data_IF_661736424532
#
_entry.id   IF_661736424532
#
_cell.length_a   1.000
_cell.length_b   1.000
_cell.length_c   1.000
_cell.angle_alpha   90.00
_cell.angle_beta   90.00
_cell.angle_gamma   90.00
#
_symmetry.space_group_name_H-M   'P 1'
#
loop_
_entity.id
_entity.type
_entity.pdbx_description
1 polymer ?
#
# COMPACT_ATOMS: atom_id res chain seq x y z
N UNK A 1 32.70 -7.06 20.75
CA UNK A 1 31.52 -6.76 21.52
C UNK A 1 31.28 -7.68 22.50
N UNK A 2 31.01 -7.34 23.44
CA UNK A 2 30.14 -8.80 24.43
C UNK A 2 28.72 -9.19 24.26
N UNK A 3 28.92 -10.52 24.93
CA UNK A 3 27.35 -11.30 24.36
C UNK A 3 26.30 -10.34 25.16
N UNK A 4 25.69 -9.07 26.06
CA UNK A 4 25.15 -8.80 26.81
C UNK A 4 24.64 -7.39 25.81
N UNK A 5 25.56 -6.81 25.01
CA UNK A 5 25.96 -5.78 23.89
C UNK A 5 25.18 -6.31 22.55
N UNK A 6 25.05 -7.73 22.50
CA UNK A 6 24.83 -8.45 21.72
C UNK A 6 23.07 -8.63 21.03
N UNK A 7 22.97 -9.32 22.26
CA UNK A 7 21.61 -9.58 22.74
C UNK A 7 20.66 -7.88 22.84
N UNK A 8 21.03 -6.40 23.44
CA UNK A 8 20.53 -5.07 23.80
C UNK A 8 20.61 -4.86 21.64
N UNK A 9 21.43 -5.12 21.14
CA UNK A 9 21.10 -5.05 19.67
C UNK A 9 20.09 -5.54 18.74
N UNK A 10 19.58 -7.31 18.91
CA UNK A 10 19.03 -7.63 18.55
C UNK A 10 17.79 -7.61 18.83
N UNK A 11 17.36 -7.31 20.44
CA UNK A 11 16.41 -6.47 20.60
C UNK A 11 15.88 -5.19 20.31
N UNK A 12 16.55 -4.04 19.93
CA UNK A 12 16.92 -2.65 19.39
C UNK A 12 16.59 -2.76 17.94
N UNK A 13 17.13 -3.75 17.01
CA UNK A 13 16.16 -4.27 15.74
C UNK A 13 14.60 -4.39 15.79
N UNK A 14 14.58 -5.59 16.56
CA UNK A 14 13.25 -5.97 16.78
C UNK A 14 11.97 -4.87 16.88
N UNK A 15 12.66 -4.15 17.80
CA UNK A 15 11.62 -3.22 18.66
C UNK A 15 11.54 -2.13 17.02
N UNK A 16 12.41 -1.67 16.18
CA UNK A 16 12.86 -1.03 15.51
C UNK A 16 12.44 -1.02 14.62
N UNK A 17 11.95 -2.10 14.05
CA UNK A 17 11.28 -3.24 12.94
C UNK A 17 9.92 -2.96 12.98
N UNK A 18 9.65 -3.29 14.45
CA UNK A 18 8.45 -4.02 15.05
C UNK A 18 7.01 -2.55 14.58
N UNK A 19 7.77 -1.09 15.29
CA UNK A 19 7.48 0.50 14.96
C UNK A 19 7.49 0.60 13.68
N UNK A 20 7.95 0.19 12.71
CA UNK A 20 7.54 0.13 11.44
C UNK A 20 6.12 0.56 10.84
N UNK A 21 5.81 1.65 10.11
CA UNK A 21 4.34 1.06 9.62
C UNK A 21 3.73 1.07 8.10
N UNK A 22 5.59 0.89 7.73
CA UNK A 22 5.28 0.53 6.17
C UNK A 22 6.54 -0.82 5.95
N UNK A 23 6.29 -1.00 4.86
CA UNK A 23 7.47 -1.85 4.35
C UNK A 23 8.52 -1.29 4.10
N UNK A 24 8.97 -0.07 3.39
CA UNK A 24 9.84 0.77 3.31
C UNK A 24 10.76 1.20 4.38
N UNK A 25 9.96 1.69 5.82
CA UNK A 25 9.84 2.11 7.19
C UNK A 25 11.17 0.88 7.58
N UNK A 26 9.86 -0.80 7.61
CA UNK A 26 10.38 -1.71 8.27
C UNK A 26 12.06 -2.22 7.63
N UNK A 27 12.56 -2.61 5.67
CA UNK A 27 13.57 -2.46 5.60
C UNK A 27 14.38 -1.30 5.35
N UNK A 28 14.57 0.17 5.87
CA UNK A 28 15.43 1.10 6.84
C UNK A 28 15.52 0.74 7.81
N UNK A 29 14.22 0.24 9.40
CA UNK A 29 14.55 -0.32 10.39
C UNK A 29 16.04 -1.45 10.53
N UNK A 30 15.49 -2.30 9.30
CA UNK A 30 16.22 -3.47 9.03
C UNK A 30 17.98 -3.10 9.07
N UNK A 31 18.16 -2.87 8.20
CA UNK A 31 19.47 -2.12 7.64
C UNK A 31 20.20 -1.31 8.66
N UNK A 32 19.64 -0.30 9.20
CA UNK A 32 19.87 0.87 9.99
C UNK A 32 20.57 -0.09 11.56
N UNK A 33 19.76 -0.86 11.84
CA UNK A 33 19.53 -1.76 13.07
C UNK A 33 20.97 -2.90 13.13
N UNK A 34 20.78 -3.37 11.74
CA UNK A 34 22.12 -4.35 11.21
C UNK A 34 23.61 -3.82 11.20
N UNK A 35 23.54 -2.40 10.89
CA UNK A 35 24.20 -1.76 10.36
C UNK A 35 24.83 -1.53 11.67
N UNK A 36 24.16 -0.82 12.77
CA UNK A 36 24.87 -0.66 13.98
C UNK A 36 25.35 -1.96 14.94
N UNK A 37 24.50 -2.84 14.69
CA UNK A 37 24.93 -3.94 15.76
C UNK A 37 26.11 -5.11 15.18
N UNK A 38 26.60 -4.51 14.03
CA UNK A 38 28.01 -5.16 13.20
C UNK A 38 29.06 -4.25 13.26
N UNK A 39 28.53 -2.75 13.89
CA UNK A 39 29.91 -1.81 13.67
C UNK A 39 30.16 -1.59 12.50
N UNK A 40 28.98 -1.38 11.70
CA UNK A 40 29.39 -1.20 10.16
C UNK A 40 28.78 0.49 9.65
N UNK A 41 29.61 0.95 8.96
CA UNK A 41 29.23 2.04 8.26
C UNK A 41 28.65 2.69 7.17
N UNK A 42 27.91 1.21 6.54
CA UNK A 42 27.00 0.68 5.65
C UNK A 42 26.24 -0.07 5.20
N UNK A 43 25.28 -0.48 5.44
CA UNK A 43 24.08 -1.76 4.97
C UNK A 43 23.46 -1.15 3.68
N UNK A 44 23.26 -2.43 3.06
CA UNK A 44 21.99 -2.57 2.35
C UNK A 44 20.65 -3.88 2.78
N UNK A 45 19.73 -3.99 1.94
CA UNK A 45 19.11 -4.74 2.51
C UNK A 45 18.71 -5.03 0.91
N UNK A 46 18.67 -6.39 -0.07
CA UNK A 46 18.33 -6.48 -1.12
C UNK A 46 17.32 -7.81 -1.44
N UNK A 47 16.16 -7.83 -2.70
CA UNK A 47 15.61 -8.80 -2.59
C UNK A 47 16.14 -9.85 -4.07
N UNK A 48 15.62 -10.89 -3.47
CA UNK A 48 16.34 -11.63 -4.78
C UNK A 48 14.60 -11.91 -6.05
N UNK A 49 14.42 -11.12 -7.24
CA UNK A 49 14.05 -11.59 -8.01
C UNK A 49 14.08 -12.32 -9.08
N UNK A 50 13.74 -13.65 -8.77
CA UNK A 50 14.15 -14.62 -9.29
C UNK A 50 13.58 -14.55 -10.77
N UNK A 51 12.14 -14.76 -11.17
CA UNK A 51 12.23 -14.26 -12.56
C UNK A 51 12.90 -13.28 -13.36
N UNK A 52 13.78 -12.38 -12.82
CA UNK A 52 14.37 -11.24 -13.62
C UNK A 52 15.58 -12.02 -13.19
N UNK A 53 16.44 -12.88 -12.53
CA UNK A 53 17.56 -13.46 -11.78
C UNK A 53 18.47 -12.58 -11.44
N UNK A 54 17.82 -11.22 -10.50
CA UNK A 54 18.46 -10.29 -10.08
C UNK A 54 18.17 -10.01 -8.52
N UNK A 55 19.63 -9.52 -8.18
CA UNK A 55 19.13 -8.88 -6.54
C UNK A 55 18.72 -7.34 -6.86
N UNK A 56 17.50 -6.84 -6.11
CA UNK A 56 17.20 -5.31 -6.31
C UNK A 56 17.44 -4.91 -5.35
N UNK A 57 18.24 -3.76 -4.98
CA UNK A 57 18.27 -3.01 -3.81
C UNK A 57 17.30 -2.41 -3.84
N UNK A 58 16.95 -2.79 -2.15
CA UNK A 58 15.86 -1.97 -1.82
C UNK A 58 15.90 -1.13 -0.94
N UNK A 59 16.89 -1.16 0.02
CA UNK A 59 17.29 0.24 0.73
C UNK A 59 18.44 0.21 0.97
N UNK A 60 19.42 1.16 1.37
CA UNK A 60 21.14 1.85 1.44
C UNK A 60 20.90 2.56 2.30
N UNK A 61 21.67 2.29 3.77
CA UNK A 61 21.47 3.08 5.23
C UNK A 61 22.90 3.41 5.61
N UNK A 62 23.61 4.61 5.97
CA UNK A 62 24.84 4.68 6.39
C UNK A 62 25.46 5.65 5.30
N UNK A 63 26.77 5.47 5.56
CA UNK A 63 27.81 6.55 4.25
C UNK A 63 27.68 5.94 2.82
N UNK A 64 26.65 6.46 2.27
CA UNK A 64 26.37 6.92 0.76
C UNK A 64 27.64 7.07 0.37
N UNK A 65 27.97 6.09 -0.72
CA UNK A 65 28.71 6.66 -2.16
C UNK A 65 28.16 7.65 -3.10
N UNK A 66 28.76 8.63 -3.77
CA UNK A 66 27.74 9.60 -4.74
C UNK A 66 27.05 8.93 -5.99
N UNK A 67 26.83 7.88 -6.02
CA UNK A 67 25.91 7.08 -6.90
C UNK A 67 25.32 6.15 -5.99
N UNK A 68 25.13 6.70 -4.72
CA UNK A 68 24.29 5.70 -3.86
C UNK A 68 22.90 6.41 -3.71
N UNK A 69 22.05 5.85 -3.84
CA UNK A 69 20.36 6.76 -3.14
C UNK A 69 19.91 5.57 -1.86
N UNK A 70 19.06 6.44 -1.00
CA UNK A 70 18.79 5.61 -0.11
C UNK A 70 17.68 4.29 -0.12
N UNK A 71 16.84 4.89 -1.16
CA UNK A 71 15.64 4.34 -1.82
C UNK A 71 15.89 4.17 -3.23
N UNK A 72 16.81 3.27 -3.94
CA UNK A 72 17.31 3.38 -5.20
C UNK A 72 15.95 2.94 -6.38
N UNK A 73 15.36 3.12 -7.46
CA UNK A 73 14.43 2.44 -8.25
C UNK A 73 15.35 1.25 -8.87
N UNK A 74 16.40 1.69 -9.34
CA UNK A 74 16.96 0.77 -10.46
C UNK A 74 18.07 0.03 -9.97
N UNK A 75 18.67 0.07 -8.99
CA UNK A 75 20.26 -0.88 -8.55
C UNK A 75 19.79 -2.50 -8.23
N UNK A 76 20.32 -2.68 -9.03
CA UNK A 76 20.38 -4.34 -8.75
C UNK A 76 21.25 -5.02 -9.86
N UNK A 77 21.67 -5.84 -9.55
CA UNK A 77 22.89 -7.17 -9.94
C UNK A 77 22.14 -8.34 -10.35
N UNK A 78 22.91 -8.92 -11.60
CA UNK A 78 22.51 -9.98 -11.92
C UNK A 78 22.60 -11.57 -11.03
N UNK A 79 22.27 -11.98 -10.75
CA UNK A 79 22.63 -13.13 -9.68
C UNK A 79 23.59 -13.86 -10.13
N UNK A 80 23.84 -14.65 -11.61
CA UNK A 80 24.57 -15.14 -12.39
C UNK A 80 26.28 -14.71 -12.11
N UNK A 81 26.09 -13.84 -11.87
CA UNK A 81 27.48 -13.00 -11.58
C UNK A 81 28.30 -13.13 -10.71
N UNK A 82 26.84 -13.77 -9.34
CA UNK A 82 27.66 -14.21 -7.98
C UNK A 82 27.76 -15.70 -7.74
N UNK A 83 28.48 -15.73 -8.07
CA UNK A 83 28.50 -17.66 -8.18
C UNK A 83 28.11 -18.26 -6.39
N UNK A 84 28.71 -17.32 -5.51
CA UNK A 84 28.74 -17.51 -4.29
C UNK A 84 26.84 -17.68 -3.81
N UNK A 85 26.03 -16.90 -4.56
CA UNK A 85 24.38 -17.09 -4.59
C UNK A 85 24.00 -18.00 -5.04
N UNK A 86 24.50 -18.47 -6.42
CA UNK A 86 24.13 -19.58 -7.21
C UNK A 86 24.30 -21.24 -6.61
N UNK A 87 25.61 -20.77 -6.52
CA UNK A 87 26.11 -22.51 -5.18
C UNK A 87 25.33 -22.19 -4.06
N UNK A 88 25.30 -21.40 -3.15
CA UNK A 88 24.63 -21.33 -1.77
C UNK A 88 23.16 -21.42 -2.13
N UNK A 89 22.52 -20.77 -3.03
CA UNK A 89 20.99 -21.21 -3.21
C UNK A 89 20.55 -22.59 -4.11
N UNK A 90 21.52 -23.26 -4.20
CA UNK A 90 21.43 -24.60 -4.43
C UNK A 90 22.21 -25.82 -4.16
N UNK A 91 22.95 -26.02 -2.89
CA UNK A 91 23.63 -26.72 -2.71
C UNK A 91 23.30 -27.48 -0.96
N UNK A 92 23.50 -25.89 -0.60
CA UNK A 92 23.05 -25.76 0.71
C UNK A 92 21.30 -25.53 0.84
N UNK A 93 20.34 -25.10 0.23
CA UNK A 93 19.28 -24.84 0.59
C UNK A 93 18.71 -26.68 -0.20
N UNK A 94 18.76 -26.94 -0.80
CA UNK A 94 18.51 -28.26 -1.65
C UNK A 94 19.14 -29.27 -0.43
N UNK A 95 19.57 -29.03 0.28
CA UNK A 95 20.21 -30.05 1.33
C UNK A 95 20.24 -30.19 2.37
N UNK A 96 18.67 -28.84 2.99
CA UNK A 96 18.46 -28.27 4.34
C UNK A 96 19.48 -27.84 5.43
N UNK A 97 21.00 -27.13 4.61
CA UNK A 97 21.35 -26.80 5.32
C UNK A 97 20.88 -25.53 5.69
N UNK A 98 21.18 -25.04 7.34
CA UNK A 98 20.97 -23.37 7.56
C UNK A 98 22.01 -22.23 6.48
N UNK A 99 21.18 -21.67 6.23
CA UNK A 99 22.09 -20.46 5.30
C UNK A 99 22.97 -19.99 6.29
N UNK A 100 24.04 -19.85 6.15
CA UNK A 100 25.26 -19.10 7.06
C UNK A 100 26.02 -17.89 6.45
N UNK A 101 25.75 -16.72 6.91
CA UNK A 101 26.47 -15.12 6.88
C UNK A 101 27.98 -15.83 5.94
N UNK A 102 28.64 -15.05 5.27
CA UNK A 102 30.40 -14.74 4.95
C UNK A 102 30.75 -13.35 5.03
N UNK A 103 32.11 -13.16 4.69
CA UNK A 103 32.31 -12.50 5.04
C UNK A 103 33.74 -12.29 3.70
N UNK A 104 33.60 -11.29 2.83
CA UNK A 104 34.20 -10.67 1.64
C UNK A 104 35.25 -9.23 2.07
N UNK A 105 36.11 -9.63 1.69
CA UNK A 105 37.40 -8.63 1.64
C UNK A 105 37.68 -7.78 0.31
N UNK A 106 38.26 -6.41 0.39
CA UNK A 106 38.44 -5.94 -0.83
C UNK A 106 40.22 -6.59 -1.16
N UNK A 107 40.90 -6.97 -0.68
CA UNK A 107 41.95 -7.75 -1.00
C UNK A 107 41.55 -8.90 -1.80
N UNK A 108 40.34 -9.54 -1.82
CA UNK A 108 39.72 -11.02 -2.50
C UNK A 108 40.21 -12.32 -1.96
N UNK A 109 40.16 -12.93 -2.04
CA UNK A 109 40.32 -14.78 -1.49
C UNK A 109 42.00 -14.64 -1.57
N UNK A 110 42.19 -15.72 -0.46
CA UNK A 110 43.95 -15.80 -0.47
C UNK A 110 44.11 -16.54 -1.77
N UNK A 111 45.59 -16.72 -2.33
CA UNK A 111 45.49 -17.16 -3.35
C UNK A 111 45.85 -18.47 -3.23
N UNK A 112 45.09 -19.42 -4.40
CA UNK A 112 44.69 -20.72 -4.06
C UNK A 112 43.05 -20.99 -4.63
N UNK A 113 42.06 -20.03 -4.74
CA UNK A 113 41.15 -20.60 -4.35
C UNK A 113 40.45 -20.41 -5.96
N UNK A 114 40.78 -20.66 -7.05
CA UNK A 114 40.71 -20.77 -8.30
C UNK A 114 38.48 -20.89 -8.27
N UNK A 115 38.30 -19.40 -9.02
CA UNK A 115 36.99 -19.98 -9.54
C UNK A 115 36.45 -18.94 -8.89
N UNK A 116 35.89 -17.94 -7.96
CA UNK A 116 35.55 -16.81 -8.03
C UNK A 116 35.30 -15.58 -8.42
N UNK A 117 34.60 -15.65 -9.44
CA UNK A 117 35.05 -13.94 -9.89
C UNK A 117 34.11 -12.94 -8.97
N UNK A 118 35.07 -12.38 -8.46
CA UNK A 118 34.67 -11.31 -7.21
C UNK A 118 34.04 -9.80 -7.51
N UNK A 119 33.00 -10.04 -7.90
CA UNK A 119 31.90 -8.88 -8.43
C UNK A 119 31.98 -7.91 -6.93
N UNK A 120 31.73 -8.61 -5.91
CA UNK A 120 31.86 -7.71 -4.47
C UNK A 120 33.08 -7.19 -4.55
N UNK A 121 34.09 -7.87 -4.61
CA UNK A 121 35.41 -7.78 -4.59
C UNK A 121 35.79 -6.21 -5.18
N UNK A 122 34.95 -6.21 -6.40
CA UNK A 122 35.35 -4.88 -7.29
C UNK A 122 34.22 -3.33 -6.94
N UNK A 123 33.42 -3.91 -6.36
CA UNK A 123 31.81 -2.89 -6.02
C UNK A 123 32.74 -2.73 -4.56
N UNK A 124 33.49 -3.22 -3.69
CA UNK A 124 33.92 -2.75 -2.37
C UNK A 124 35.00 -1.67 -2.97
N UNK A 125 35.69 -2.11 -3.62
CA UNK A 125 37.28 -1.25 -4.03
C UNK A 125 36.45 -0.43 -4.15
N UNK A 126 35.60 0.22 -5.18
CA UNK A 126 35.18 1.31 -6.11
C UNK A 126 34.45 2.64 -4.78
N UNK A 127 33.46 1.66 -4.11
CA UNK A 127 32.87 2.27 -3.04
C UNK A 127 33.21 2.69 -1.67
N UNK A 128 35.29 2.40 -1.74
CA UNK A 128 35.71 2.68 -0.74
C UNK A 128 35.90 2.19 0.48
N UNK A 129 34.68 0.54 0.45
CA UNK A 129 34.76 -0.48 1.30
C UNK A 129 35.75 -1.41 1.37
N UNK A 130 36.38 -1.26 2.73
CA UNK A 130 37.63 -2.25 2.91
C UNK A 130 37.26 -4.03 3.01
N UNK A 131 35.90 -4.35 3.82
CA UNK A 131 35.05 -5.60 3.54
C UNK A 131 33.79 -5.49 3.84
N UNK A 132 32.78 -6.70 3.79
CA UNK A 132 31.68 -6.72 4.38
C UNK A 132 31.68 -8.42 4.47
N UNK A 133 30.18 -8.30 5.47
CA UNK A 133 29.58 -9.81 5.56
C UNK A 133 28.07 -9.56 5.03
N UNK A 134 27.94 -10.46 4.69
CA UNK A 134 26.39 -11.11 3.58
C UNK A 134 25.97 -11.94 4.50
N UNK A 135 24.61 -11.72 4.75
CA UNK A 135 23.85 -12.90 5.71
C UNK A 135 22.18 -12.87 4.90
N UNK A 136 22.34 -14.18 4.10
CA UNK A 136 20.61 -14.45 3.74
C UNK A 136 20.03 -14.26 4.03
N UNK A 137 18.87 -13.98 3.93
CA UNK A 137 17.82 -13.86 4.16
C UNK A 137 16.64 -15.03 3.58
N UNK A 138 16.19 -15.70 4.54
CA UNK A 138 14.81 -16.80 4.43
C UNK A 138 13.87 -16.87 4.69
N UNK A 139 12.75 -16.76 4.07
CA UNK A 139 11.49 -16.42 4.18
C UNK A 139 10.59 -17.68 3.51
N UNK A 140 9.87 -18.37 4.25
CA UNK A 140 9.11 -19.24 4.32
C UNK A 140 9.85 -20.62 3.62
N UNK A 141 11.29 -20.87 4.31
CA UNK A 141 12.05 -21.84 3.66
C UNK A 141 12.80 -22.11 2.61
N UNK A 142 12.81 -20.54 1.69
CA UNK A 142 13.18 -19.60 0.55
C UNK A 142 13.98 -18.84 0.72
N UNK A 143 15.24 -18.46 -0.22
CA UNK A 143 15.89 -17.01 -0.15
C UNK A 143 14.88 -16.04 -0.65
N UNK A 144 14.79 -14.76 0.12
CA UNK A 144 14.27 -13.97 0.09
C UNK A 144 15.05 -13.25 -0.20
N UNK A 145 16.06 -12.95 0.20
CA UNK A 145 17.30 -11.67 -0.25
C UNK A 145 18.49 -12.16 0.50
N UNK A 146 19.25 -10.77 0.84
CA UNK A 146 20.58 -10.55 1.59
C UNK A 146 20.55 -9.17 2.54
N UNK A 147 21.45 -9.35 3.63
CA UNK A 147 21.50 -8.14 4.30
C UNK A 147 22.98 -7.98 4.25
N UNK A 148 23.18 -6.80 3.94
CA UNK A 148 24.48 -6.60 3.42
C UNK A 148 24.87 -5.48 4.40
N UNK A 149 26.17 -5.95 4.77
CA UNK A 149 26.63 -4.78 6.03
C UNK A 149 28.06 -4.61 5.68
N UNK A 150 29.05 -3.55 5.53
CA UNK A 150 30.25 -3.23 5.18
C UNK A 150 31.07 -2.24 6.49
N UNK A 151 32.19 -2.51 6.35
CA UNK A 151 33.17 -1.30 7.02
C UNK A 151 34.24 -0.47 6.01
N UNK A 152 34.81 0.52 6.35
CA UNK A 152 35.71 0.97 5.56
C UNK A 152 36.59 0.54 5.39
N UNK A 153 37.49 0.58 4.49
CA UNK A 153 39.14 0.90 4.17
C UNK A 153 39.79 1.18 5.25
N UNK A 154 40.52 0.26 5.84
CA UNK A 154 41.47 0.10 7.11
C UNK A 154 40.59 0.27 8.49
N UNK A 155 39.25 -0.28 8.58
CA UNK A 155 38.56 -0.48 9.87
C UNK A 155 39.36 -2.09 9.60
N UNK A 156 38.65 -2.68 11.00
CA UNK A 156 39.05 -4.16 11.14
C UNK A 156 38.22 -5.86 10.35
N UNK A 157 38.74 -5.96 9.81
CA UNK A 157 37.93 -6.85 8.85
C UNK A 157 36.53 -8.37 10.16
N UNK A 158 35.69 -8.17 9.70
CA UNK A 158 34.61 -8.85 10.03
C UNK A 158 34.99 -10.39 10.24
N UNK A 159 35.22 -10.87 11.91
CA UNK A 159 35.42 -11.83 11.89
C UNK A 159 34.35 -13.39 11.50
N UNK A 160 34.66 -14.30 12.05
CA UNK A 160 33.11 -15.65 11.84
C UNK A 160 32.52 -15.04 13.61
N UNK A 161 32.75 -14.65 14.62
CA UNK A 161 31.60 -14.41 15.43
C UNK A 161 30.79 -13.32 15.04
N UNK A 162 31.23 -12.03 13.78
CA UNK A 162 30.50 -11.12 13.32
C UNK A 162 29.09 -12.00 11.97
N UNK A 163 30.01 -12.76 11.37
CA UNK A 163 29.13 -13.48 10.47
C UNK A 163 28.31 -14.76 11.02
N UNK A 164 28.33 -14.99 11.86
CA UNK A 164 27.85 -15.78 13.29
C UNK A 164 26.28 -14.83 13.86
N UNK A 165 26.57 -14.03 14.29
CA UNK A 165 25.86 -12.69 14.31
C UNK A 165 25.04 -12.06 13.66
N UNK A 166 25.73 -11.66 12.32
CA UNK A 166 24.84 -11.40 11.21
C UNK A 166 23.92 -12.54 10.79
N UNK A 167 23.87 -13.65 10.81
CA UNK A 167 22.92 -14.79 10.36
C UNK A 167 21.88 -14.84 11.38
N UNK A 168 21.84 -14.67 12.76
CA UNK A 168 20.68 -14.24 13.77
C UNK A 168 20.78 -13.12 13.56
N UNK A 169 21.04 -11.89 13.35
CA UNK A 169 20.18 -10.28 12.17
C UNK A 169 19.55 -10.88 11.51
N UNK A 170 20.10 -11.03 10.31
CA UNK A 170 19.09 -11.72 9.07
C UNK A 170 18.13 -12.51 9.67
N UNK A 171 17.73 -13.59 10.52
CA UNK A 171 17.04 -14.43 11.09
C UNK A 171 15.48 -13.24 11.07
N UNK A 172 15.50 -11.92 12.13
CA UNK A 172 15.25 -11.30 13.20
C UNK A 172 14.45 -10.55 11.76
N UNK A 173 15.53 -9.96 11.02
CA UNK A 173 15.05 -9.48 9.78
C UNK A 173 13.70 -9.84 8.94
N UNK A 174 14.32 -11.44 9.01
CA UNK A 174 13.07 -12.11 8.10
C UNK A 174 12.01 -12.13 8.59
N UNK A 175 11.87 -11.97 9.83
CA UNK A 175 10.39 -12.46 10.88
C UNK A 175 9.89 -11.33 10.84
N UNK A 176 10.86 -9.98 10.74
CA UNK A 176 10.33 -8.51 10.84
C UNK A 176 9.54 -8.45 9.27
N UNK A 177 10.28 -8.81 7.96
CA UNK A 177 9.74 -8.43 7.14
C UNK A 177 8.51 -9.59 6.83
N UNK A 178 8.66 -10.11 7.05
CA UNK A 178 7.36 -11.48 6.87
C UNK A 178 5.87 -10.71 7.73
N UNK A 179 6.38 -10.40 9.07
CA UNK A 179 5.07 -9.17 9.81
C UNK A 179 4.84 -8.01 8.64
N UNK A 180 5.63 -6.94 8.22
CA UNK A 180 5.39 -6.04 7.76
C UNK A 180 4.42 -6.62 6.35
N UNK A 181 4.97 -7.35 5.53
CA UNK A 181 3.84 -8.00 4.66
C UNK A 181 2.74 -8.75 4.93
N UNK A 182 2.30 -9.36 5.83
CA UNK A 182 1.20 -9.52 6.45
C UNK A 182 0.02 -8.50 6.56
N UNK A 183 1.11 -7.58 7.74
CA UNK A 183 0.11 -6.26 7.70
C UNK A 183 -0.02 -5.69 6.55
N UNK A 184 0.70 -5.37 5.70
CA UNK A 184 0.01 -4.64 4.31
C UNK A 184 -0.56 -5.38 3.69
N UNK A 185 -0.87 -6.80 3.37
CA UNK A 185 -1.51 -7.73 3.33
C UNK A 185 -3.37 -7.51 3.48
N UNK A 186 -2.93 -7.79 5.27
CA UNK A 186 -4.50 -7.61 5.96
C UNK A 186 -4.96 -6.33 5.97
N UNK A 187 -4.32 -5.46 5.48
CA UNK A 187 -4.77 -3.91 5.42
C UNK A 187 -5.07 -4.03 3.99
N UNK A 188 -4.68 -4.41 3.19
CA UNK A 188 -5.31 -4.57 1.68
C UNK A 188 -6.44 -5.18 1.89
N UNK A 189 -6.59 -6.68 1.85
CA UNK A 189 -7.58 -7.27 2.25
C UNK A 189 -9.02 -6.49 3.02
N UNK A 190 -8.33 -5.81 3.76
CA UNK A 190 -9.60 -4.96 4.63
C UNK A 190 -9.99 -3.75 3.97
N UNK A 191 -9.56 -3.14 3.11
CA UNK A 191 -9.49 -1.92 2.93
C UNK A 191 -9.58 -1.72 0.84
N UNK A 192 -9.43 -2.85 0.59
CA UNK A 192 -10.11 -2.48 -0.66
C UNK A 192 -10.90 -3.85 -1.82
N UNK A 193 -11.61 -3.50 -2.45
CA UNK A 193 -12.14 -4.43 -3.49
C UNK A 193 -12.19 -5.73 -3.99
N UNK A 194 -11.53 -6.45 -3.81
CA UNK A 194 -10.82 -7.94 -4.49
C UNK A 194 -10.86 -7.48 -5.86
N UNK A 195 -12.18 -7.66 -6.16
CA UNK A 195 -12.59 -7.66 -7.84
C UNK A 195 -11.90 -6.54 -8.82
N UNK A 196 -12.36 -5.30 -8.35
CA UNK A 196 -11.53 -4.13 -8.98
C UNK A 196 -10.43 -2.80 -8.59
N UNK A 197 -10.14 -3.75 -7.11
CA UNK A 197 -8.70 -2.73 -7.17
C UNK A 197 -8.98 -1.63 -5.93
N UNK A 198 -10.19 -1.22 -6.32
CA UNK A 198 -10.36 0.37 -5.77
C UNK A 198 -10.27 -0.26 -4.04
N UNK A 199 -10.82 0.82 -3.51
CA UNK A 199 -11.09 1.13 -2.08
C UNK A 199 -12.70 0.29 -2.14
N UNK A 200 -12.12 -0.39 -0.21
CA UNK A 200 -14.02 -0.69 -0.32
C UNK A 200 -14.27 -0.23 0.56
N UNK A 201 -16.00 -0.24 1.14
CA UNK A 201 -16.95 0.43 1.78
C UNK A 201 -15.96 0.87 2.96
N UNK A 202 -15.57 0.11 4.01
CA UNK A 202 -14.41 0.72 5.36
C UNK A 202 -13.56 1.41 4.90
N UNK A 203 -12.98 1.65 4.11
CA UNK A 203 -11.80 2.70 3.49
C UNK A 203 -12.52 3.92 3.45
N UNK A 204 -13.75 4.06 2.69
CA UNK A 204 -14.72 5.62 2.42
C UNK A 204 -15.19 5.62 3.68
N UNK A 205 -15.59 4.62 4.69
CA UNK A 205 -16.27 5.05 5.68
C UNK A 205 -15.24 5.65 6.59
N UNK A 206 -13.90 5.38 7.01
CA UNK A 206 -12.74 5.85 7.53
C UNK A 206 -12.43 7.50 7.15
N UNK A 207 -12.18 7.00 5.48
CA UNK A 207 -11.84 8.51 4.96
C UNK A 207 -12.79 9.73 4.98
N UNK A 208 -14.38 9.20 5.12
CA UNK A 208 -15.21 10.30 5.21
C UNK A 208 -15.76 11.07 6.59
N UNK A 209 -15.10 9.45 7.47
CA UNK A 209 -15.48 10.67 8.65
C UNK A 209 -14.15 11.68 9.40
N UNK A 210 -13.03 11.43 8.76
CA UNK A 210 -11.49 12.38 8.84
C UNK A 210 -12.08 13.37 7.91
N UNK A 211 -12.30 13.15 6.60
CA UNK A 211 -12.41 14.37 5.49
C UNK A 211 -13.58 15.33 6.36
N UNK A 212 -14.67 14.87 6.96
CA UNK A 212 -15.35 15.92 7.40
C UNK A 212 -15.09 16.90 9.10
N UNK A 213 -14.50 15.88 9.25
CA UNK A 213 -13.73 16.50 10.60
C UNK A 213 -12.27 17.45 10.17
N UNK A 214 -12.00 17.42 8.92
CA UNK A 214 -11.27 18.25 8.56
C UNK A 214 -11.98 19.57 7.69
N UNK A 215 -13.03 19.59 7.14
CA UNK A 215 -14.12 20.21 6.96
C UNK A 215 -14.37 21.40 8.18
N UNK A 216 -15.16 21.03 9.27
CA UNK A 216 -15.23 21.23 10.85
C UNK A 216 -13.71 22.16 11.13
N UNK A 217 -13.06 21.61 11.24
CA UNK A 217 -11.62 22.23 11.58
C UNK A 217 -11.25 23.63 10.87
N UNK A 218 -10.83 23.13 9.65
CA UNK A 218 -10.29 24.30 8.75
C UNK A 218 -11.04 24.56 6.60
N UNK A 219 -12.68 24.14 7.38
CA UNK A 219 -13.13 24.96 6.12
C UNK A 219 -12.91 24.19 4.74
N UNK A 220 -12.15 23.13 5.00
CA UNK A 220 -11.61 22.12 4.00
C UNK A 220 -13.43 21.81 2.89
N UNK A 221 -13.29 22.19 1.60
CA UNK A 221 -14.84 21.19 0.78
C UNK A 221 -14.35 20.10 0.67
N UNK A 222 -15.48 19.26 1.13
CA UNK A 222 -15.79 17.74 0.91
C UNK A 222 -16.69 17.41 0.10
N UNK A 223 -16.57 16.72 -1.05
CA UNK A 223 -17.66 16.38 -2.13
C UNK A 223 -17.29 14.76 -2.27
N UNK A 224 -18.43 14.52 -2.40
CA UNK A 224 -19.13 12.67 -2.51
C UNK A 224 -19.60 12.75 -3.83
N UNK A 225 -19.42 11.61 -5.10
CA UNK A 225 -20.17 11.41 -5.54
C UNK A 225 -20.66 9.99 -5.47
N UNK A 226 -21.94 9.46 -5.12
CA UNK A 226 -22.34 8.16 -5.48
C UNK A 226 -22.75 7.63 -6.68
N UNK A 227 -21.92 6.17 -7.32
CA UNK A 227 -22.18 6.05 -8.73
C UNK A 227 -23.39 4.61 -8.35
N UNK A 228 -24.32 4.16 -9.18
CA UNK A 228 -24.87 3.03 -9.55
C UNK A 228 -24.82 2.55 -10.87
N UNK A 229 -24.23 1.58 -11.47
CA UNK A 229 -24.21 1.09 -12.29
C UNK A 229 -25.66 0.11 -12.82
N UNK A 230 -26.28 0.57 -14.11
CA UNK A 230 -27.21 0.61 -14.54
C UNK A 230 -27.37 -0.90 -15.25
N UNK A 231 -28.26 -1.82 -15.06
CA UNK A 231 -28.06 -2.78 -15.52
C UNK A 231 -27.40 -4.32 -15.28
N UNK A 232 -26.60 -4.41 -14.68
CA UNK A 232 -25.49 -5.52 -14.17
C UNK A 232 -26.64 -6.55 -14.04
N UNK A 233 -27.21 -6.27 -13.18
CA UNK A 233 -28.19 -7.75 -13.45
C UNK A 233 -28.74 -7.89 -14.55
N UNK A 234 -29.21 -7.42 -15.67
CA UNK A 234 -29.68 -8.51 -16.74
C UNK A 234 -28.28 -8.34 -17.44
N UNK A 235 -26.79 -8.02 -17.33
CA UNK A 235 -25.79 -8.48 -18.27
C UNK A 235 -25.71 -9.91 -17.58
N UNK A 236 -25.54 -9.81 -16.04
CA UNK A 236 -25.41 -11.14 -15.24
C UNK A 236 -26.67 -12.24 -16.13
N UNK A 237 -27.51 -11.98 -16.00
CA UNK A 237 -29.14 -13.09 -15.94
C UNK A 237 -28.73 -13.39 -17.83
N UNK A 238 -28.11 -12.62 -18.46
CA UNK A 238 -28.06 -12.77 -20.31
C UNK A 238 -26.71 -13.17 -20.43
N UNK A 239 -25.74 -13.20 -20.02
CA UNK A 239 -24.64 -13.43 -20.61
C UNK A 239 -23.64 -13.26 -19.31
N UNK A 240 -24.12 -13.83 -18.17
CA UNK A 240 -23.60 -14.68 -17.36
C UNK A 240 -22.26 -13.71 -16.14
N UNK A 241 -22.15 -14.16 -14.84
CA UNK A 241 -21.36 -13.38 -13.87
C UNK A 241 -19.79 -13.11 -14.45
N UNK A 242 -19.63 -13.69 -15.13
CA UNK A 242 -18.18 -12.82 -15.64
C UNK A 242 -18.21 -12.17 -16.60
N UNK A 243 -18.61 -12.28 -17.56
CA UNK A 243 -19.35 -10.65 -17.54
C UNK A 243 -19.56 -9.49 -17.01
N UNK A 244 -20.61 -9.79 -16.25
CA UNK A 244 -20.87 -8.81 -15.25
C UNK A 244 -19.52 -8.18 -14.04
N UNK A 245 -18.64 -9.05 -13.91
CA UNK A 245 -17.43 -8.79 -13.02
C UNK A 245 -16.70 -8.11 -14.08
N UNK A 246 -16.04 -8.40 -15.41
CA UNK A 246 -15.85 -7.22 -16.31
C UNK A 246 -16.23 -5.87 -16.56
N UNK A 247 -17.69 -5.75 -16.27
CA UNK A 247 -17.95 -4.91 -16.30
C UNK A 247 -17.62 -3.55 -15.57
N UNK A 248 -17.90 -4.65 -14.29
CA UNK A 248 -17.60 -3.96 -12.69
C UNK A 248 -16.00 -3.30 -12.90
N UNK A 249 -15.05 -4.25 -13.28
CA UNK A 249 -13.21 -3.99 -13.68
C UNK A 249 -13.01 -2.86 -14.38
N UNK A 250 -13.91 -2.76 -15.63
CA UNK A 250 -13.53 -1.73 -16.50
C UNK A 250 -14.21 -0.71 -15.81
N UNK A 251 -15.35 -0.49 -15.10
CA UNK A 251 -15.90 0.72 -14.47
C UNK A 251 -15.20 1.10 -13.90
N UNK A 252 -14.60 0.14 -12.53
CA UNK A 252 -13.78 0.86 -11.26
C UNK A 252 -12.38 1.48 -12.00
N UNK A 253 -11.87 0.87 -13.51
CA UNK A 253 -10.78 1.74 -14.08
C UNK A 253 -10.86 3.17 -14.48
N UNK A 254 -12.58 3.20 -14.88
CA UNK A 254 -12.87 4.17 -15.78
C UNK A 254 -12.82 5.62 -13.87
N UNK A 255 -13.68 5.25 -13.27
CA UNK A 255 -13.87 5.83 -11.90
C UNK A 255 -12.61 5.70 -11.60
N UNK A 256 -11.52 5.35 -11.40
CA UNK A 256 -10.33 5.60 -11.23
C UNK A 256 -9.51 6.59 -11.73
N UNK A 257 -9.43 6.66 -13.04
CA UNK A 257 -9.21 7.58 -13.84
C UNK A 257 -9.74 8.91 -14.12
N UNK A 258 -11.06 9.20 -13.70
CA UNK A 258 -11.90 10.45 -13.22
C UNK A 258 -11.24 10.43 -11.81
N UNK A 259 -11.12 9.80 -11.00
CA UNK A 259 -10.47 10.41 -9.90
C UNK A 259 -9.24 11.17 -9.64
N UNK A 260 -8.43 10.58 -10.74
CA UNK A 260 -7.02 10.88 -11.03
C UNK A 260 -6.99 12.41 -11.60
N UNK A 261 -7.96 13.28 -11.85
CA UNK A 261 -8.09 14.65 -12.25
C UNK A 261 -8.43 15.25 -11.23
N UNK A 262 -8.50 14.31 -9.71
CA UNK A 262 -9.01 15.72 -8.51
C UNK A 262 -7.48 14.90 -7.47
N UNK A 263 -7.00 16.15 -7.09
CA UNK A 263 -6.04 15.77 -6.23
C UNK A 263 -6.31 14.83 -4.72
N UNK A 264 -5.85 13.83 -4.70
CA UNK A 264 -5.83 13.07 -3.60
C UNK A 264 -7.33 12.55 -3.33
N UNK A 265 -7.96 12.43 -4.18
CA UNK A 265 -9.54 11.76 -5.02
C UNK A 265 -9.13 10.42 -4.08
N UNK A 266 -10.71 10.14 -3.34
CA UNK A 266 -10.50 8.60 -2.83
C UNK A 266 -11.48 7.99 -4.23
N UNK A 267 -11.24 6.58 -5.21
CA UNK A 267 -12.39 5.91 -6.08
C UNK A 267 -12.66 4.84 -5.14
N UNK A 268 -13.66 4.62 -5.22
CA UNK A 268 -14.04 2.99 -4.17
C UNK A 268 -15.45 1.93 -4.69
N UNK A 269 -15.64 1.50 -4.54
CA UNK A 269 -16.75 0.29 -4.92
C UNK A 269 -17.16 0.05 -3.18
N UNK A 270 -18.84 0.22 -3.04
CA UNK A 270 -19.40 -0.03 -2.18
C UNK A 270 -19.69 -1.33 -2.21
N UNK A 271 -20.27 -1.92 -3.09
CA UNK A 271 -20.43 -3.31 -2.70
C UNK A 271 -21.56 -3.54 -4.36
N UNK A 272 -21.73 -4.79 -4.76
CA UNK A 272 -22.56 -5.17 -5.77
C UNK A 272 -22.42 -3.86 -7.23
N UNK A 273 -22.85 -2.89 -7.77
CA UNK A 273 -23.12 -2.40 -8.68
C UNK A 273 -22.79 -0.69 -8.03
N UNK A 274 -22.29 -0.17 -7.04
CA UNK A 274 -22.37 0.54 -6.27
C UNK A 274 -20.78 1.38 -6.33
N UNK A 275 -20.48 2.63 -6.10
CA UNK A 275 -19.48 2.93 -6.24
C UNK A 275 -19.33 4.14 -5.72
N UNK A 276 -18.18 4.58 -5.65
CA UNK A 276 -18.66 6.42 -5.10
C UNK A 276 -17.03 6.95 -5.25
N UNK A 277 -16.74 8.28 -5.30
CA UNK A 277 -15.61 8.85 -5.28
C UNK A 277 -15.52 9.88 -4.13
N UNK A 278 -14.68 9.92 -3.55
CA UNK A 278 -14.51 10.68 -2.56
C UNK A 278 -13.57 12.29 -3.01
N UNK A 279 -13.62 13.36 -2.52
CA UNK A 279 -13.04 14.55 -2.95
C UNK A 279 -12.48 15.34 -1.58
N UNK A 280 -11.59 15.83 -1.28
CA UNK A 280 -10.91 16.68 0.12
C UNK A 280 -10.60 17.74 -0.78
N UNK A 281 -10.57 18.99 -0.95
CA UNK A 281 -9.97 20.36 -1.46
C UNK A 281 -10.54 20.82 -2.26
N UNK A 282 -10.48 19.59 -3.86
CA UNK A 282 -11.27 20.64 -4.92
C UNK A 282 -12.53 21.30 -4.88
N UNK A 283 -12.88 21.89 -5.89
CA UNK A 283 -14.34 22.37 -5.78
C UNK A 283 -15.48 21.45 -6.28
N UNK A 284 -16.76 22.09 -5.37
CA UNK A 284 -18.06 21.31 -6.45
C UNK A 284 -17.72 21.11 -7.39
N UNK A 285 -17.58 22.51 -7.87
CA UNK A 285 -17.79 22.22 -9.87
C UNK A 285 -16.30 21.32 -10.43
N UNK A 286 -15.51 21.22 -10.23
CA UNK A 286 -14.67 20.21 -10.62
C UNK A 286 -14.28 18.56 -10.20
N UNK A 287 -14.89 18.66 -9.18
CA UNK A 287 -16.25 17.28 -8.93
C UNK A 287 -17.04 17.10 -9.32
N UNK A 288 -17.92 17.75 -9.76
CA UNK A 288 -19.28 17.97 -10.94
C UNK A 288 -19.51 17.30 -12.30
N UNK A 289 -17.34 18.10 -12.87
CA UNK A 289 -17.25 17.71 -13.89
C UNK A 289 -16.36 16.25 -14.02
N UNK A 290 -15.56 15.77 -12.96
CA UNK A 290 -15.28 14.56 -13.15
C UNK A 290 -16.61 13.66 -12.82
N UNK A 291 -18.09 13.48 -12.37
CA UNK A 291 -18.58 13.08 -12.49
C UNK A 291 -19.25 13.10 -13.96
N UNK A 292 -19.68 13.68 -14.41
CA UNK A 292 -20.14 14.14 -15.44
C UNK A 292 -19.62 13.02 -16.71
N UNK A 293 -17.74 13.30 -16.51
CA UNK A 293 -16.79 12.40 -17.26
C UNK A 293 -17.28 10.82 -16.85
N UNK A 294 -17.41 10.46 -15.93
CA UNK A 294 -17.76 9.17 -15.49
C UNK A 294 -18.99 8.57 -16.03
N UNK A 295 -20.23 9.87 -16.01
CA UNK A 295 -21.00 9.22 -17.13
C UNK A 295 -20.73 9.03 -18.48
N UNK A 296 -20.10 9.63 -18.82
CA UNK A 296 -20.02 9.99 -20.43
C UNK A 296 -19.31 8.54 -20.63
N UNK A 297 -18.26 8.36 -19.79
CA UNK A 297 -16.94 7.12 -19.90
C UNK A 297 -18.09 5.88 -19.75
N UNK A 298 -18.97 5.64 -18.37
CA UNK A 298 -19.81 4.82 -18.46
C UNK A 298 -20.64 3.93 -19.61
N UNK A 299 -21.02 4.88 -20.74
CA UNK A 299 -21.92 5.12 -21.85
C UNK A 299 -20.60 4.46 -22.94
N UNK A 300 -19.80 4.59 -22.86
CA UNK A 300 -18.71 3.99 -23.84
C UNK A 300 -17.54 2.95 -23.50
N UNK A 301 -18.22 2.43 -22.34
CA UNK A 301 -17.96 0.90 -22.25
C UNK A 301 -18.92 -0.11 -22.85
N UNK A 302 -20.20 -0.12 -23.38
CA UNK A 302 -20.59 -0.74 -24.41
C UNK A 302 -21.24 -2.30 -23.87
N UNK A 303 -21.27 -2.22 -22.72
CA UNK A 303 -21.59 -3.05 -21.59
C UNK A 303 -22.20 -2.39 -20.81
N UNK A 304 -23.90 -3.16 -20.43
CA UNK A 304 -24.55 -2.46 -19.51
C UNK A 304 -25.51 -1.31 -19.70
N UNK A 305 -25.89 -0.16 -19.40
CA UNK A 305 -27.13 0.88 -19.47
C UNK A 305 -26.41 2.22 -18.88
N UNK A 306 -25.08 2.29 -18.60
CA UNK A 306 -24.46 3.23 -18.24
C UNK A 306 -24.79 3.67 -16.53
N UNK A 307 -24.44 4.49 -15.89
CA UNK A 307 -24.63 5.01 -14.52
C UNK A 307 -25.07 6.12 -14.32
N UNK A 308 -26.08 5.94 -12.91
CA UNK A 308 -26.32 6.85 -12.56
C UNK A 308 -25.90 7.53 -11.10
N UNK A 309 -25.24 8.54 -11.15
CA UNK A 309 -24.20 9.48 -10.49
C UNK A 309 -25.21 10.86 -9.92
N UNK A 310 -24.89 10.36 -8.81
CA UNK A 310 -25.38 11.80 -7.13
C UNK A 310 -24.13 12.28 -6.67
N UNK A 311 -24.44 14.29 -6.65
CA UNK A 311 -23.38 14.55 -6.16
C UNK A 311 -23.35 15.29 -4.57
N UNK A 312 -22.70 15.40 -3.76
CA UNK A 312 -23.12 16.01 -2.57
C UNK A 312 -22.28 16.87 -2.15
N UNK A 313 -22.35 18.56 -2.21
CA UNK A 313 -20.57 18.93 -1.73
C UNK A 313 -20.88 20.08 -0.40
N UNK A 314 -19.68 19.79 0.59
CA UNK A 314 -19.88 21.50 1.13
C UNK A 314 -19.97 22.59 0.97
N UNK A 315 -19.62 22.71 -0.37
CA UNK A 315 -19.65 23.64 -0.75
C UNK A 315 -20.99 24.43 -1.37
N UNK A 316 -21.40 23.62 -1.88
CA UNK A 316 -23.51 23.21 -2.34
C UNK A 316 -24.43 23.86 -1.32
N UNK A 317 -25.28 24.61 -1.44
CA UNK A 317 -26.46 25.31 -0.45
C UNK A 317 -27.10 24.15 -0.08
N UNK A 318 -26.14 23.18 0.88
CA UNK A 318 -27.03 21.81 1.39
C UNK A 318 -27.39 21.71 2.57
N UNK A 319 -26.88 22.64 3.05
CA UNK A 319 -26.94 23.25 4.99
C UNK A 319 -25.70 22.63 5.69
N UNK A 320 -26.07 23.15 7.05
CA UNK A 320 -24.83 21.90 7.76
C UNK A 320 -24.35 20.98 7.35
N UNK A 321 -23.14 20.48 7.03
CA UNK A 321 -22.90 18.76 7.21
C UNK A 321 -21.83 18.30 8.14
N UNK A 322 -22.59 18.27 9.50
CA UNK A 322 -21.73 17.94 10.50
C UNK A 322 -21.43 16.36 10.88
N UNK A 323 -22.09 15.69 9.66
CA UNK A 323 -21.33 14.18 10.28
C UNK A 323 -21.08 13.27 8.34
N UNK A 324 -20.28 12.56 8.64
CA UNK A 324 -19.98 11.53 6.94
C UNK A 324 -21.61 11.26 6.68
N UNK A 325 -22.44 10.72 7.43
CA UNK A 325 -23.83 10.04 7.45
C UNK A 325 -24.92 11.06 6.64
N UNK A 326 -24.05 12.37 7.22
CA UNK A 326 -25.58 13.17 6.23
C UNK A 326 -25.38 13.72 4.66
N UNK A 327 -23.35 13.63 4.54
CA UNK A 327 -22.91 14.32 3.24
C UNK A 327 -23.50 12.97 2.71
N UNK A 328 -23.31 11.76 2.77
CA UNK A 328 -23.71 10.46 2.40
C UNK A 328 -25.03 10.12 1.22
N UNK A 329 -25.92 10.64 2.91
CA UNK A 329 -27.53 10.59 2.04
C UNK A 329 -28.11 11.43 1.27
N UNK A 330 -27.17 12.75 1.41
CA UNK A 330 -27.11 13.63 0.20
C UNK A 330 -26.59 13.33 -1.02
N UNK A 331 -25.46 12.67 -1.52
CA UNK A 331 -25.03 12.58 -2.27
C UNK A 331 -26.14 10.88 -2.81
N UNK A 332 -26.65 10.12 -1.83
CA UNK A 332 -26.99 8.65 -2.42
C UNK A 332 -29.00 9.08 -2.53
N UNK A 333 -29.48 9.91 -2.20
CA UNK A 333 -30.83 10.90 -2.64
C UNK A 333 -30.60 11.53 -3.93
N UNK A 334 -29.29 12.02 -3.93
CA UNK A 334 -29.04 12.94 -5.38
C UNK A 334 -28.86 11.39 -6.77
N UNK A 335 -28.63 10.58 -6.38
CA UNK A 335 -28.44 9.45 -6.91
C UNK A 335 -29.52 8.13 -7.87
N UNK A 336 -29.79 8.46 -5.84
CA UNK A 336 -31.50 7.71 -6.92
C UNK A 336 -32.10 8.62 -7.46
N UNK A 337 -32.34 9.86 -7.30
CA UNK A 337 -32.94 10.63 -8.55
C UNK A 337 -32.71 10.86 -9.94
N UNK A 338 -30.94 10.54 -9.83
CA UNK A 338 -29.99 10.51 -11.08
C UNK A 338 -30.75 9.25 -11.85
N UNK A 339 -31.25 8.11 -10.94
CA UNK A 339 -31.62 6.45 -11.30
C UNK A 339 -32.94 6.73 -11.74
N UNK A 340 -34.19 7.08 -11.10
CA UNK A 340 -35.60 7.57 -11.17
C UNK A 340 -36.13 8.17 -12.72
N UNK A 341 -35.15 9.56 -13.06
CA UNK A 341 -34.68 10.16 -14.05
C UNK A 341 -34.35 9.89 -15.44
N UNK A 342 -33.90 8.69 -15.08
CA UNK A 342 -33.03 8.26 -16.13
C UNK A 342 -31.89 9.10 -17.02
N UNK A 343 -31.32 10.29 -15.70
CA UNK A 343 -30.34 10.92 -15.77
C UNK A 343 -29.13 10.93 -16.64
N UNK A 344 -28.61 11.34 -17.82
CA UNK A 344 -27.39 11.55 -18.58
C UNK A 344 -26.25 12.08 -17.69
N UNK A 345 -26.64 12.95 -17.25
CA UNK A 345 -25.73 13.81 -16.24
C UNK A 345 -25.67 13.58 -14.61
N UNK A 346 -24.97 14.40 -13.91
CA UNK A 346 -24.90 13.95 -12.46
C UNK A 346 -26.14 14.78 -12.21
N UNK A 347 -27.15 14.48 -10.62
CA UNK A 347 -27.68 15.31 -10.43
C UNK A 347 -26.86 15.47 -8.80
N UNK A 348 -26.97 17.09 -8.55
CA UNK A 348 -26.30 17.53 -7.88
C UNK A 348 -27.01 17.88 -6.62
N UNK A 349 -26.93 17.99 -5.25
CA UNK A 349 -27.61 17.94 -4.24
C UNK A 349 -27.61 19.68 -3.65
N UNK A 350 -28.55 20.07 -3.52
CA UNK A 350 -28.75 22.04 -3.13
C UNK A 350 -28.62 23.29 -4.85
N UNK A 351 -28.44 22.10 -5.59
CA UNK A 351 -28.22 23.60 -7.07
C UNK A 351 -30.11 23.58 -8.00
N UNK A 352 -30.98 22.38 -6.84
CA UNK A 352 -32.55 23.44 -7.54
C UNK A 352 -33.01 24.41 -7.15
N UNK A 353 -32.01 24.81 -5.97
CA UNK A 353 -32.48 26.18 -5.27
C UNK A 353 -33.04 25.98 -3.83
N UNK A 354 -34.03 27.29 -3.55
CA UNK A 354 -34.63 26.51 -1.96
C UNK A 354 -35.99 26.04 -1.90
N UNK A 355 -35.89 24.67 -1.08
CA UNK A 355 -36.66 23.72 -0.93
C UNK A 355 -36.50 22.72 -2.19
N UNK A 356 -35.01 22.42 -2.27
CA UNK A 356 -34.14 21.13 -3.33
C UNK A 356 -35.01 20.04 -2.97
N UNK A 357 -35.60 19.47 -3.51
CA UNK A 357 -35.95 18.07 -3.06
C UNK A 357 -35.20 16.95 -3.03
N UNK A 358 -33.68 16.81 -3.51
CA UNK A 358 -32.86 15.75 -2.85
C UNK A 358 -32.21 16.52 -1.77
N UNK A 359 -32.09 17.30 -1.44
CA UNK A 359 -31.64 17.97 0.04
C UNK A 359 -32.93 17.58 1.20
N UNK A 360 -34.52 18.04 0.54
CA UNK A 360 -35.98 16.89 1.38
C UNK A 360 -35.33 15.97 1.62
N UNK A 361 -35.44 14.61 0.73
CA UNK A 361 -35.41 13.59 0.89
C UNK A 361 -34.58 13.48 1.61
N UNK A 362 -33.01 13.53 1.64
CA UNK A 362 -32.13 13.74 2.41
C UNK A 362 -32.48 14.19 3.92
N UNK A 363 -32.85 14.51 4.34
CA UNK A 363 -33.34 14.92 5.52
C UNK A 363 -34.68 14.27 6.29
N UNK A 364 -35.43 13.65 5.37
CA UNK A 364 -36.61 12.82 5.88
C UNK A 364 -35.49 11.62 6.58
N UNK A 365 -36.81 11.12 7.96
CA UNK A 365 -36.13 10.29 8.66
C UNK A 365 -36.57 9.08 7.79
N UNK A 366 -35.61 8.07 7.34
CA UNK A 366 -35.81 7.31 7.13
C UNK A 366 -36.70 6.04 7.66
N UNK A 367 -37.44 6.09 6.66
CA UNK A 367 -38.50 4.90 6.86
C UNK A 367 -38.23 3.68 7.02
N UNK A 368 -37.96 2.96 7.64
CA UNK A 368 -37.44 1.14 8.01
C UNK A 368 -38.71 0.81 7.26
N UNK A 369 -37.75 0.35 5.74
CA UNK A 369 -38.43 -0.40 4.42
C UNK A 369 -38.08 -1.56 5.03
N UNK A 370 -38.62 -3.04 5.25
CA UNK A 370 -38.27 -4.21 5.62
C UNK A 370 -37.30 -4.52 4.21
N UNK A 371 -36.13 -5.20 4.48
CA UNK A 371 -35.17 -5.76 3.32
C UNK A 371 -34.70 -5.00 2.21
N UNK A 372 -33.18 -4.58 2.74
CA UNK A 372 -32.52 -4.03 1.60
C UNK A 372 -32.24 -2.27 1.26
N UNK A 373 -32.19 -1.97 2.65
CA UNK A 373 -31.58 -0.71 3.17
C UNK A 373 -30.09 -1.11 3.33
N UNK A 374 -28.95 -0.44 2.90
CA UNK A 374 -27.58 0.47 3.05
C UNK A 374 -27.59 0.93 4.31
N UNK A 375 -27.46 0.70 5.88
CA UNK A 375 -26.74 1.23 6.95
C UNK A 375 -25.23 1.60 6.35
N UNK A 376 -25.03 3.34 6.85
CA UNK A 376 -24.02 3.52 7.41
C UNK A 376 -23.75 3.06 8.43
N UNK A 377 -22.68 2.42 8.83
CA UNK A 377 -22.44 2.07 9.90
C UNK A 377 -20.88 2.72 10.75
N UNK A 378 -21.77 3.88 10.98
CA UNK A 378 -20.64 4.89 11.79
C UNK A 378 -20.39 4.20 12.67
N UNK A 379 -18.98 4.52 13.43
CA UNK A 379 -18.50 3.80 14.58
C UNK A 379 -19.71 3.71 16.15
N UNK A 380 -19.98 2.60 16.38
CA UNK A 380 -20.80 2.33 17.80
C UNK A 380 -19.80 2.74 18.82
N UNK A 381 -19.52 3.92 19.39
CA UNK A 381 -18.86 3.77 21.13
C UNK A 381 -19.91 3.21 21.29
N UNK A 382 -19.17 2.10 22.53
CA UNK A 382 -19.25 0.84 23.49
C UNK A 382 -19.74 1.94 24.56
N UNK A 383 -21.21 1.69 24.99
CA UNK A 383 -21.70 1.92 26.20
C UNK A 383 -21.50 1.84 27.39
N UNK A 384 -20.93 2.81 28.21
CA UNK A 384 -20.27 2.55 29.42
C UNK A 384 -21.40 1.85 30.40
N UNK A 385 -20.95 0.98 31.47
CA UNK A 385 -21.50 0.46 32.31
C UNK A 385 -22.27 1.48 33.01
N UNK A 386 -23.33 1.71 33.65
CA UNK A 386 -23.33 2.08 34.99
C UNK A 386 -23.50 1.35 36.04
N UNK A 387 -22.37 2.08 37.06
CA UNK A 387 -22.41 1.83 38.54
C UNK A 387 -23.70 0.98 39.34
N UNK A 388 -23.60 -0.29 39.64
CA UNK A 388 -24.92 -0.47 40.52
C UNK A 388 -24.10 -0.92 41.59
#
# INVERSE_FOLDING_TARGET
MGEDSRLAAVVALAQGMAAAHSSRGAWRAAARGACRALGGTFAALSVWERELGRLRVLVNVGELAEAEEEFPEDESYPVYQFAEITEFLHERWAGGGEPDAWVETAEGPPPGRAGYRHQRVAALRRRGRGCCVVAPIVLHGRAWGELYVARPVGAPVFGRGDADFATVLAAVVAAGIAQAERLEEAQRLAYTDALTGLANRRAVDARLDEAVECHRRDGAVVSLVVCDLNGLKRVNDTQGHAVGDRLLERFGMVLSLCGAMLPGALAARLGGDEFCLLAVGPSADEVVKAADEVCRRAVELGIGDGVACGVASTEDPVGPVRSARRLFRLADAAQYRAKAERAEHPVVAGREGPGDPVVRLADEPSRAADGERRRFRGRHSPDRPEPG
#
